data_IF_508018318773
#
_entry.id   IF_508018318773
#
_cell.length_a   1.000
_cell.length_b   1.000
_cell.length_c   1.000
_cell.angle_alpha   90.00
_cell.angle_beta   90.00
_cell.angle_gamma   90.00
#
_symmetry.space_group_name_H-M   'P 1'
#
loop_
_entity.id
_entity.type
_entity.pdbx_description
1 polymer ?
#
# COMPACT_ATOMS: atom_id res chain seq x y z
N UNK A 1 49.19 -37.59 -18.56
CA UNK A 1 48.73 -37.05 -19.50
C UNK A 1 47.75 -36.73 -18.16
N UNK A 2 47.62 -35.71 -17.78
CA UNK A 2 46.75 -35.10 -16.67
C UNK A 2 45.65 -34.17 -17.10
N UNK A 3 44.43 -34.83 -16.81
CA UNK A 3 43.28 -33.77 -17.61
C UNK A 3 42.78 -32.70 -16.34
N UNK A 4 43.26 -31.60 -16.43
CA UNK A 4 42.51 -30.57 -15.47
C UNK A 4 41.13 -30.43 -15.58
N UNK A 5 40.27 -30.97 -14.78
CA UNK A 5 38.73 -30.20 -15.26
C UNK A 5 38.48 -29.37 -14.63
N UNK A 6 38.24 -28.03 -15.47
CA UNK A 6 37.82 -26.06 -15.50
C UNK A 6 36.29 -26.71 -14.58
N UNK A 7 35.89 -26.80 -13.07
CA UNK A 7 34.61 -26.72 -12.89
C UNK A 7 34.46 -25.08 -13.09
N UNK A 8 33.50 -24.78 -13.78
CA UNK A 8 32.73 -23.38 -14.74
C UNK A 8 32.04 -23.18 -13.57
N UNK A 9 31.54 -22.58 -12.54
CA UNK A 9 30.39 -22.33 -11.79
C UNK A 9 29.84 -20.97 -12.22
N UNK A 10 29.01 -21.45 -12.94
CA UNK A 10 27.83 -21.11 -13.44
C UNK A 10 27.06 -20.93 -12.19
N UNK A 11 27.23 -19.24 -11.77
CA UNK A 11 26.31 -18.34 -10.54
C UNK A 11 25.03 -17.87 -11.31
N UNK A 12 23.81 -18.71 -11.32
CA UNK A 12 22.60 -18.21 -12.09
C UNK A 12 22.28 -17.14 -10.91
N UNK A 13 22.67 -16.12 -11.18
CA UNK A 13 21.93 -14.66 -10.42
C UNK A 13 20.06 -14.75 -10.69
N UNK A 14 19.44 -15.35 -10.01
CA UNK A 14 18.02 -15.40 -10.33
C UNK A 14 17.78 -13.64 -9.94
N UNK A 15 18.06 -13.06 -10.82
CA UNK A 15 17.23 -11.92 -11.35
C UNK A 15 15.92 -12.21 -11.40
N UNK A 16 14.81 -11.71 -10.14
CA UNK A 16 13.52 -11.86 -10.18
C UNK A 16 12.82 -11.17 -11.13
N UNK A 17 12.48 -11.82 -12.19
CA UNK A 17 12.16 -10.51 -13.31
C UNK A 17 10.53 -9.78 -12.96
N UNK A 18 10.41 -9.02 -12.25
CA UNK A 18 9.50 -8.37 -11.69
C UNK A 18 9.22 -6.94 -12.73
N UNK A 19 10.13 -6.68 -14.00
CA UNK A 19 10.32 -5.83 -14.94
C UNK A 19 10.25 -4.96 -14.33
N UNK A 20 10.29 -3.93 -13.39
CA UNK A 20 9.51 -3.13 -12.55
C UNK A 20 11.09 -2.62 -11.80
N UNK A 21 11.48 -1.33 -12.24
CA UNK A 21 13.02 -1.00 -11.02
C UNK A 21 12.13 0.08 -10.43
N UNK A 22 12.73 0.65 -9.40
CA UNK A 22 12.54 1.01 -8.03
C UNK A 22 13.27 2.58 -8.92
N UNK A 23 12.88 3.89 -8.34
CA UNK A 23 13.35 4.74 -8.49
C UNK A 23 14.70 5.13 -7.53
N UNK A 24 14.91 4.54 -6.52
CA UNK A 24 16.05 4.67 -6.13
C UNK A 24 17.29 3.62 -7.18
N UNK A 25 16.93 2.68 -7.62
CA UNK A 25 17.83 2.01 -8.76
C UNK A 25 18.41 2.55 -9.90
N UNK A 26 17.83 3.83 -10.31
CA UNK A 26 18.22 4.71 -11.60
C UNK A 26 19.45 5.23 -11.08
N UNK A 27 20.16 5.55 -10.27
CA UNK A 27 21.07 6.50 -10.76
C UNK A 27 21.49 8.16 -10.43
N UNK A 28 19.63 8.45 -10.80
CA UNK A 28 19.55 9.91 -11.01
C UNK A 28 19.11 10.66 -10.16
N UNK A 29 18.78 10.20 -8.47
CA UNK A 29 17.95 11.34 -7.92
C UNK A 29 19.58 11.70 -7.17
N UNK A 30 19.49 12.88 -7.33
CA UNK A 30 20.11 14.11 -6.65
C UNK A 30 19.96 13.84 -5.64
N UNK A 31 20.46 13.74 -4.10
CA UNK A 31 19.77 13.70 -3.15
C UNK A 31 19.44 15.20 -2.80
N UNK A 32 18.23 15.27 -2.03
CA UNK A 32 17.97 16.74 -1.50
C UNK A 32 19.00 17.28 -1.07
N UNK A 33 19.40 18.46 -1.60
CA UNK A 33 20.49 19.07 -0.30
C UNK A 33 20.03 18.87 0.91
N UNK A 34 21.29 18.53 1.59
CA UNK A 34 21.68 17.89 3.23
C UNK A 34 20.48 19.23 3.66
N UNK A 35 19.46 19.98 3.71
CA UNK A 35 19.00 20.73 5.05
C UNK A 35 20.17 20.57 5.78
N UNK A 36 21.13 21.92 6.69
CA UNK A 36 21.57 21.61 7.28
C UNK A 36 20.85 21.05 9.07
N UNK A 37 21.41 20.20 9.81
CA UNK A 37 20.36 20.17 10.64
C UNK A 37 20.21 21.07 11.61
N UNK A 38 19.07 21.47 11.27
CA UNK A 38 18.03 22.56 12.32
C UNK A 38 16.85 21.82 12.71
N UNK A 39 16.50 22.30 13.86
CA UNK A 39 15.12 21.71 13.85
C UNK A 39 14.21 20.93 13.21
N UNK A 40 14.06 19.39 13.19
CA UNK A 40 13.52 19.30 12.54
C UNK A 40 11.47 19.89 12.39
N UNK A 41 11.46 20.47 11.58
CA UNK A 41 10.24 21.31 11.62
C UNK A 41 9.30 20.38 11.48
N UNK A 42 8.34 19.93 12.49
CA UNK A 42 6.48 19.28 11.82
C UNK A 42 6.57 19.74 10.62
N UNK A 43 6.01 18.94 9.43
CA UNK A 43 5.66 19.38 8.33
C UNK A 43 4.78 20.65 8.63
N UNK A 44 4.97 21.54 7.67
CA UNK A 44 4.74 22.72 7.96
C UNK A 44 3.29 22.54 8.29
N UNK A 45 2.95 23.01 9.49
CA UNK A 45 1.18 23.25 9.17
C UNK A 45 0.88 23.72 8.14
N UNK A 46 -0.09 23.12 7.63
CA UNK A 46 -1.19 23.87 6.48
C UNK A 46 -1.59 25.07 6.82
N UNK A 47 -1.29 26.08 6.22
CA UNK A 47 -1.57 27.43 6.36
C UNK A 47 -3.05 27.89 5.98
N UNK A 48 -3.56 26.49 5.99
CA UNK A 48 -4.95 27.08 5.68
C UNK A 48 -6.05 26.77 4.47
N UNK A 49 -4.41 27.25 3.57
CA UNK A 49 -5.21 27.09 2.23
C UNK A 49 -5.12 26.30 1.27
N UNK A 50 -6.50 25.43 1.12
CA UNK A 50 -6.10 24.35 0.47
C UNK A 50 -5.26 24.38 -0.54
N UNK A 51 -4.64 23.38 -1.09
CA UNK A 51 -3.36 23.16 -1.81
C UNK A 51 -4.45 22.81 -3.58
N UNK A 52 -3.92 23.44 -4.31
CA UNK A 52 -4.71 23.14 -5.80
C UNK A 52 -4.93 21.82 -6.11
N UNK A 53 -6.52 21.09 -6.28
CA UNK A 53 -6.18 19.49 -6.39
C UNK A 53 -7.11 18.74 -5.31
N UNK A 54 -6.96 19.99 -4.16
CA UNK A 54 -7.97 19.13 -2.80
C UNK A 54 -8.97 19.05 -2.69
N UNK A 55 -9.63 20.58 -3.20
CA UNK A 55 -11.04 20.60 -3.58
C UNK A 55 -11.62 19.34 -4.51
N UNK A 56 -10.75 18.70 -5.69
CA UNK A 56 -11.30 17.62 -6.52
C UNK A 56 -11.36 16.59 -5.62
N UNK A 57 -10.56 16.20 -5.07
CA UNK A 57 -9.90 14.97 -4.09
C UNK A 57 -11.14 15.17 -3.16
N UNK A 58 -11.43 16.01 -2.31
CA UNK A 58 -13.10 15.90 -1.43
C UNK A 58 -13.83 15.39 -2.52
N UNK A 59 -14.10 15.74 -3.21
CA UNK A 59 -15.47 15.22 -4.66
C UNK A 59 -15.08 13.62 -5.01
N UNK A 60 -13.56 13.29 -4.46
CA UNK A 60 -13.15 11.89 -5.20
C UNK A 60 -14.12 10.37 -5.16
N UNK A 61 -15.59 10.63 -4.92
CA UNK A 61 -16.73 9.59 -5.21
C UNK A 61 -17.10 10.32 -6.37
N UNK A 62 -16.90 11.00 -7.26
CA UNK A 62 -16.83 11.34 -8.61
C UNK A 62 -14.91 10.59 -9.35
N UNK A 63 -15.15 10.02 -10.07
CA UNK A 63 -13.92 9.63 -10.63
C UNK A 63 -13.36 10.42 -11.75
N UNK A 64 -14.45 11.27 -12.42
CA UNK A 64 -13.83 12.35 -13.06
C UNK A 64 -12.90 13.21 -12.59
N UNK A 65 -13.56 13.71 -10.96
CA UNK A 65 -12.71 14.60 -10.03
C UNK A 65 -11.46 14.23 -9.52
N UNK A 66 -11.50 12.64 -9.33
CA UNK A 66 -10.36 12.22 -8.50
C UNK A 66 -9.24 12.06 -9.49
N UNK A 67 -9.93 12.04 -10.91
CA UNK A 67 -8.80 12.12 -11.95
C UNK A 67 -8.67 13.56 -12.23
N UNK A 68 -9.05 14.31 -12.32
CA UNK A 68 -8.66 15.90 -11.69
C UNK A 68 -7.57 16.42 -10.85
N UNK A 69 -7.89 15.81 -9.76
CA UNK A 69 -6.92 15.95 -8.75
C UNK A 69 -5.68 15.20 -8.66
N UNK A 70 -5.81 13.86 -9.37
CA UNK A 70 -3.97 13.50 -9.37
C UNK A 70 -3.71 14.31 -10.49
N UNK A 71 -4.52 14.96 -12.05
CA UNK A 71 -3.35 15.29 -12.81
C UNK A 71 -3.12 16.65 -11.93
N UNK A 72 -3.58 17.44 -10.95
CA UNK A 72 -3.20 18.86 -10.95
C UNK A 72 -2.05 18.79 -9.83
N UNK A 73 -2.03 17.41 -8.95
CA UNK A 73 -1.10 17.27 -8.04
C UNK A 73 0.22 16.85 -8.95
N UNK A 74 0.02 15.70 -10.10
CA UNK A 74 1.20 16.04 -10.69
C UNK A 74 1.69 16.79 -11.14
N UNK A 75 1.19 18.10 -11.88
CA UNK A 75 1.64 19.18 -12.40
C UNK A 75 2.64 19.87 -10.99
N UNK A 76 1.76 19.89 -9.65
CA UNK A 76 2.17 20.47 -9.05
C UNK A 76 3.54 19.98 -8.54
N UNK A 77 3.82 18.59 -8.28
CA UNK A 77 5.12 17.91 -8.05
C UNK A 77 6.18 17.79 -9.32
N UNK A 78 5.54 18.00 -10.59
CA UNK A 78 7.19 18.66 -11.34
C UNK A 78 7.59 19.65 -10.39
N UNK A 79 6.84 20.93 -10.48
CA UNK A 79 7.34 22.00 -10.00
C UNK A 79 8.45 21.99 -8.05
N UNK A 80 7.65 21.24 -7.38
CA UNK A 80 8.25 20.28 -6.24
C UNK A 80 8.61 19.29 -6.23
N UNK A 81 9.28 18.61 -7.05
CA UNK A 81 9.43 17.29 -6.39
C UNK A 81 10.14 16.41 -5.58
N UNK A 82 10.44 17.31 -4.31
CA UNK A 82 10.72 16.92 -2.89
C UNK A 82 9.23 17.17 -2.05
N UNK A 83 8.39 17.45 -2.39
CA UNK A 83 7.44 17.83 -1.47
C UNK A 83 6.72 16.32 -0.60
N UNK A 84 6.94 15.81 0.20
CA UNK A 84 6.22 14.16 0.70
C UNK A 84 4.89 14.44 0.70
N UNK A 85 4.70 15.68 1.49
CA UNK A 85 2.99 15.53 1.52
C UNK A 85 2.11 15.61 0.40
N UNK A 86 2.57 15.85 -0.92
CA UNK A 86 2.08 15.99 -1.85
C UNK A 86 2.12 14.84 -2.87
N UNK A 87 3.63 14.15 -2.71
CA UNK A 87 3.98 12.66 -3.40
C UNK A 87 3.14 11.91 -2.73
N UNK A 88 2.73 11.74 -1.44
CA UNK A 88 1.88 11.10 -0.14
C UNK A 88 0.33 11.18 -1.20
N UNK A 89 -0.24 12.21 -1.04
CA UNK A 89 -0.98 12.53 -1.72
C UNK A 89 -1.87 11.68 -3.09
N UNK A 90 -0.65 11.95 -4.31
CA UNK A 90 -0.70 11.14 -5.17
C UNK A 90 -0.56 9.92 -5.08
N UNK A 91 0.41 8.84 -3.69
CA UNK A 91 0.30 8.02 -3.97
C UNK A 91 -0.91 7.09 -3.54
N UNK A 92 -1.52 7.85 -2.42
CA UNK A 92 -2.93 7.42 -2.32
C UNK A 92 -3.68 7.26 -2.98
N UNK A 93 -4.14 8.73 -3.58
CA UNK A 93 -5.14 8.80 -4.83
C UNK A 93 -4.74 7.82 -5.66
N UNK A 94 -3.79 7.56 -6.27
CA UNK A 94 -3.76 6.98 -7.79
C UNK A 94 -4.16 4.82 -7.22
N UNK A 95 -3.48 4.97 -5.69
CA UNK A 95 -4.38 3.72 -4.84
C UNK A 95 -5.68 3.48 -5.00
N UNK A 96 -6.18 4.46 -4.59
CA UNK A 96 -7.66 4.77 -4.63
C UNK A 96 -8.52 4.79 -6.19
N UNK A 97 -7.93 5.07 -7.19
CA UNK A 97 -8.28 5.15 -8.39
C UNK A 97 -8.63 3.73 -8.69
N UNK A 98 -7.39 3.13 -8.99
CA UNK A 98 -7.15 1.70 -8.92
C UNK A 98 -7.81 0.94 -8.53
N UNK A 99 -7.87 0.45 -6.90
CA UNK A 99 -8.39 -0.24 -5.74
C UNK A 99 -10.19 -0.13 -5.93
N UNK A 100 -10.40 1.45 -5.99
CA UNK A 100 -11.90 1.19 -5.98
C UNK A 100 -12.36 1.21 -7.34
N UNK A 101 -12.09 1.86 -8.79
CA UNK A 101 -12.77 1.99 -9.70
C UNK A 101 -11.81 1.47 -10.86
N UNK A 102 -11.23 1.05 -10.53
CA UNK A 102 -10.43 -0.27 -12.18
C UNK A 102 -10.20 -1.75 -12.07
N UNK A 103 -11.31 -1.93 -10.74
CA UNK A 103 -11.05 -3.38 -10.49
C UNK A 103 -11.63 -4.34 -11.01
N UNK A 104 -12.16 -4.07 -12.19
CA UNK A 104 -12.77 -4.73 -13.73
C UNK A 104 -12.03 -5.27 -14.18
N UNK A 105 -12.60 -6.81 -14.85
CA UNK A 105 -11.16 -7.39 -15.98
C UNK A 105 -10.89 -6.71 -16.87
N UNK A 106 -12.28 -5.76 -17.74
CA UNK A 106 -11.87 -4.72 -18.37
C UNK A 106 -10.79 -3.76 -18.30
N UNK A 107 -10.63 -3.49 -17.31
CA UNK A 107 -9.77 -1.96 -16.91
C UNK A 107 -8.37 -2.91 -16.22
N UNK A 108 -7.96 -4.23 -16.46
CA UNK A 108 -7.13 -4.66 -15.97
C UNK A 108 -5.90 -4.05 -16.18
N UNK A 109 -5.72 -3.79 -17.37
CA UNK A 109 -4.67 -3.03 -18.10
C UNK A 109 -4.50 -1.68 -16.97
N UNK A 110 -5.15 -0.86 -16.98
CA UNK A 110 -5.17 0.94 -16.69
C UNK A 110 -5.11 0.69 -14.84
N UNK A 111 -6.13 -0.66 -14.58
CA UNK A 111 -5.37 -1.09 -12.56
C UNK A 111 -4.08 -0.94 -12.44
N UNK A 112 -3.28 -1.70 -13.78
CA UNK A 112 -1.53 -2.25 -13.09
C UNK A 112 -0.95 -0.93 -13.41
N UNK A 113 -1.77 -0.15 -14.66
CA UNK A 113 -0.85 0.96 -14.71
C UNK A 113 -0.77 2.13 -13.65
N UNK A 114 -2.27 2.06 -13.33
CA UNK A 114 -2.12 3.00 -12.28
C UNK A 114 -1.86 2.90 -10.68
N UNK A 115 -2.02 1.40 -10.72
CA UNK A 115 -1.16 0.92 -9.09
C UNK A 115 0.16 1.08 -9.30
N UNK A 116 1.20 0.86 -10.69
CA UNK A 116 2.32 0.99 -10.54
C UNK A 116 2.74 2.50 -10.63
N UNK A 117 1.73 3.56 -11.25
CA UNK A 117 1.97 5.24 -10.47
C UNK A 117 2.31 5.43 -9.29
N UNK A 118 1.33 4.69 -8.16
CA UNK A 118 0.73 5.49 -7.63
C UNK A 118 2.36 4.32 -6.62
N UNK A 119 2.50 2.82 -6.92
CA UNK A 119 3.76 2.90 -5.89
C UNK A 119 5.13 3.25 -6.41
N UNK A 120 5.55 4.30 -7.89
CA UNK A 120 6.54 5.02 -7.93
C UNK A 120 6.16 6.54 -7.62
N UNK A 121 5.04 6.77 -6.97
CA UNK A 121 4.66 8.38 -6.10
C UNK A 121 5.20 8.05 -4.90
N UNK A 122 4.87 6.63 -4.21
CA UNK A 122 5.57 6.12 -3.01
C UNK A 122 6.79 6.32 -2.48
N UNK A 123 7.85 5.55 -3.74
CA UNK A 123 9.29 5.14 -3.71
C UNK A 123 9.82 6.92 -3.77
N UNK A 124 9.06 7.98 -4.25
CA UNK A 124 9.72 9.49 -4.23
C UNK A 124 9.10 9.46 -2.75
N UNK A 125 7.87 9.33 -2.62
CA UNK A 125 7.78 10.03 -0.97
C UNK A 125 8.48 9.55 -0.05
N UNK A 126 8.75 8.12 0.23
CA UNK A 126 9.88 7.84 0.84
C UNK A 126 11.42 8.38 1.20
N UNK A 127 11.67 8.97 -0.26
CA UNK A 127 13.22 9.39 -0.68
C UNK A 127 12.86 11.11 0.04
N UNK A 128 11.89 11.00 -0.25
CA UNK A 128 11.37 12.85 0.18
C UNK A 128 11.35 13.21 1.59
N UNK A 129 10.55 12.16 2.55
CA UNK A 129 10.28 12.14 3.71
C UNK A 129 11.35 11.10 4.99
N UNK A 130 12.77 10.51 4.19
CA UNK A 130 13.86 10.20 4.81
C UNK A 130 14.94 10.09 4.14
N UNK A 131 15.59 11.14 4.44
CA UNK A 131 17.12 11.50 4.24
C UNK A 131 18.19 10.34 4.38
N UNK A 132 17.59 9.85 5.89
CA UNK A 132 18.60 8.64 5.86
C UNK A 132 18.02 7.55 5.24
N UNK A 133 17.01 7.14 4.51
CA UNK A 133 16.56 5.88 3.87
C UNK A 133 17.16 6.14 2.16
N UNK A 134 17.32 7.39 2.29
CA UNK A 134 17.73 7.97 0.75
C UNK A 134 19.24 7.52 0.64
N UNK A 135 19.89 7.96 1.60
CA UNK A 135 21.24 7.83 1.91
C UNK A 135 21.78 6.23 1.68
N UNK A 136 20.61 5.39 2.44
CA UNK A 136 21.10 3.80 3.02
C UNK A 136 20.68 3.40 1.46
N UNK A 137 19.44 3.28 0.93
CA UNK A 137 19.69 3.06 -0.77
C UNK A 137 20.35 3.42 -1.74
N UNK A 138 21.08 4.56 -1.54
CA UNK A 138 21.55 4.91 -2.63
C UNK A 138 23.07 4.41 -2.33
N UNK A 139 23.59 4.32 -0.88
CA UNK A 139 25.09 3.41 -0.41
C UNK A 139 24.83 1.74 -0.86
N UNK A 140 23.69 1.27 -1.02
CA UNK A 140 23.66 0.21 -1.66
C UNK A 140 23.31 -0.73 -0.38
N UNK A 141 22.51 -0.43 0.17
CA UNK A 141 21.90 -1.21 1.81
C UNK A 141 20.48 -2.16 1.35
N UNK A 142 20.22 -3.25 1.77
CA UNK A 142 19.34 -3.95 1.63
C UNK A 142 17.97 -2.97 1.78
N UNK A 143 16.78 -3.20 0.83
CA UNK A 143 15.67 -2.83 1.74
C UNK A 143 15.35 -2.31 2.71
N UNK A 144 15.31 -3.88 3.88
CA UNK A 144 14.51 -3.86 4.27
C UNK A 144 15.53 -3.02 5.66
N UNK A 145 16.84 -2.46 5.24
CA UNK A 145 17.94 -2.57 6.52
C UNK A 145 17.73 -0.76 6.31
N UNK A 146 17.31 -0.37 4.93
CA UNK A 146 16.76 1.18 4.54
C UNK A 146 15.89 1.73 5.42
N UNK A 147 14.59 1.20 4.93
CA UNK A 147 13.21 1.20 5.58
C UNK A 147 13.23 1.10 7.24
N UNK A 148 13.98 0.46 8.22
CA UNK A 148 13.92 0.50 9.36
C UNK A 148 14.53 1.98 9.45
N UNK A 149 14.86 2.46 8.59
CA UNK A 149 15.70 4.27 8.70
C UNK A 149 14.54 5.46 9.10
N UNK A 150 13.23 5.02 8.86
CA UNK A 150 12.12 6.11 8.50
C UNK A 150 11.29 6.05 9.38
N UNK A 151 11.63 7.06 10.16
CA UNK A 151 10.48 7.74 11.26
C UNK A 151 9.65 8.40 11.23
N UNK A 152 8.91 8.27 12.37
CA UNK A 152 6.86 8.45 12.07
C UNK A 152 6.61 9.81 11.18
N UNK A 153 7.19 10.54 10.84
CA UNK A 153 7.04 11.33 9.69
C UNK A 153 6.50 10.17 8.44
N UNK A 154 7.10 9.57 7.88
CA UNK A 154 7.18 9.09 7.08
C UNK A 154 6.49 7.68 6.91
N UNK A 155 5.36 7.51 7.92
CA UNK A 155 4.48 6.22 8.22
C UNK A 155 3.28 6.27 6.87
N UNK A 156 2.87 7.62 6.55
CA UNK A 156 1.92 7.76 5.57
C UNK A 156 2.94 7.52 4.30
N UNK A 157 4.01 7.69 4.19
CA UNK A 157 4.82 7.24 2.78
C UNK A 157 4.79 5.87 2.46
N UNK A 158 5.09 5.33 3.65
CA UNK A 158 5.59 3.54 3.69
C UNK A 158 4.25 2.98 3.52
N UNK A 159 3.05 3.17 4.12
CA UNK A 159 1.32 2.99 4.02
C UNK A 159 1.14 2.56 2.67
N UNK A 160 1.14 3.97 1.96
CA UNK A 160 0.48 4.03 0.66
C UNK A 160 1.42 3.14 -0.27
N UNK A 161 2.91 3.68 -0.15
CA UNK A 161 3.70 2.41 -0.73
C UNK A 161 3.64 1.33 -0.54
N UNK A 162 3.60 0.30 0.46
CA UNK A 162 3.25 -0.63 0.42
C UNK A 162 2.35 -1.56 0.08
N UNK A 163 1.08 -0.82 0.60
CA UNK A 163 -0.30 -1.21 -0.07
C UNK A 163 -0.35 -1.24 -1.34
N UNK A 164 0.12 0.23 -2.34
CA UNK A 164 0.36 0.24 -3.89
C UNK A 164 0.75 -1.24 -4.44
N UNK A 165 2.69 -1.79 -3.78
CA UNK A 165 3.14 -2.43 -4.21
C UNK A 165 2.24 -3.99 -3.99
N UNK A 166 1.98 -3.46 -2.71
CA UNK A 166 1.23 -5.29 -2.21
C UNK A 166 -0.04 -5.56 -3.33
N UNK A 167 -0.92 -4.69 -3.69
CA UNK A 167 -1.97 -4.69 -4.58
C UNK A 167 -1.22 -5.31 -6.10
N UNK A 168 -0.68 -4.09 -6.61
CA UNK A 168 0.11 -4.52 -7.64
C UNK A 168 0.50 -5.56 -8.01
N UNK A 169 1.63 -6.09 -7.09
CA UNK A 169 2.19 -7.50 -7.07
C UNK A 169 1.18 -8.84 -7.31
N UNK A 170 0.60 -8.50 -6.52
CA UNK A 170 -0.57 -9.41 -6.10
C UNK A 170 -1.89 -9.75 -7.62
N UNK A 171 -2.07 -8.71 -8.37
CA UNK A 171 -2.69 -8.76 -9.91
C UNK A 171 -1.63 -9.11 -10.66
N UNK A 172 0.00 -9.13 -10.68
CA UNK A 172 0.61 -9.62 -11.16
C UNK A 172 1.01 -10.89 -11.44
N UNK A 173 0.81 -11.07 -10.84
CA UNK A 173 0.27 -12.89 -10.26
C UNK A 173 1.72 -13.50 -8.77
N UNK A 174 1.60 -14.43 -8.63
CA UNK A 174 2.01 -14.63 -7.42
C UNK A 174 3.70 -15.19 -7.29
N UNK A 175 4.31 -15.27 -8.64
CA UNK A 175 5.64 -15.17 -8.38
C UNK A 175 6.16 -13.89 -7.95
N UNK A 176 5.68 -12.86 -8.90
CA UNK A 176 5.81 -11.14 -8.49
C UNK A 176 5.42 -10.85 -7.05
N UNK A 177 4.33 -11.49 -6.31
CA UNK A 177 4.15 -11.37 -5.09
C UNK A 177 5.19 -11.74 -4.12
N UNK A 178 5.42 -12.96 -4.37
CA UNK A 178 6.65 -13.78 -3.65
C UNK A 178 7.79 -13.06 -3.41
N UNK A 179 8.29 -12.34 -4.66
CA UNK A 179 9.53 -11.58 -5.03
C UNK A 179 9.21 -10.22 -4.11
N UNK A 180 8.01 -9.51 -4.38
CA UNK A 180 8.14 -8.55 -2.85
C UNK A 180 7.27 -8.57 -1.70
N UNK A 181 7.24 -9.72 -1.08
CA UNK A 181 6.96 -10.54 0.19
C UNK A 181 7.79 -9.29 1.05
N UNK A 182 9.05 -9.71 1.24
CA UNK A 182 10.08 -9.15 2.14
C UNK A 182 10.03 -7.89 2.21
N UNK A 183 9.88 -6.79 0.77
CA UNK A 183 10.03 -5.40 1.19
C UNK A 183 8.28 -4.94 1.43
N UNK A 184 7.55 -5.22 1.19
CA UNK A 184 6.32 -4.99 1.85
C UNK A 184 6.14 -5.40 3.04
N UNK A 185 6.67 -6.41 3.83
CA UNK A 185 6.44 -7.18 5.35
C UNK A 185 7.35 -5.62 5.73
N UNK A 186 8.56 -5.94 5.33
CA UNK A 186 9.09 -5.14 6.19
C UNK A 186 8.97 -3.01 6.08
N UNK A 187 8.15 -2.48 4.64
CA UNK A 187 7.58 -1.19 5.28
C UNK A 187 6.54 -1.95 6.20
N UNK A 188 5.50 -2.63 6.24
CA UNK A 188 4.34 -2.57 7.30
C UNK A 188 4.60 -2.94 8.79
N UNK A 189 5.35 -3.72 8.56
CA UNK A 189 6.36 -4.06 10.52
C UNK A 189 6.85 -2.72 10.52
N UNK A 190 7.50 -1.65 9.94
CA UNK A 190 7.56 -0.55 10.54
C UNK A 190 6.37 0.46 11.00
N UNK A 191 5.81 0.61 9.66
CA UNK A 191 4.32 1.38 10.29
C UNK A 191 3.61 0.71 11.48
N UNK A 192 3.82 -0.88 11.40
CA UNK A 192 3.01 -1.19 12.84
C UNK A 192 3.85 -1.04 13.84
N UNK A 193 5.31 -0.40 14.04
CA UNK A 193 6.35 -0.69 15.25
C UNK A 193 5.82 1.48 15.52
N UNK A 194 5.65 2.27 14.66
CA UNK A 194 5.32 3.84 14.29
C UNK A 194 4.53 4.34 14.86
N UNK A 195 3.57 3.49 14.29
CA UNK A 195 2.33 3.83 14.39
C UNK A 195 0.77 3.06 13.91
N UNK A 196 0.52 2.14 15.19
CA UNK A 196 -0.18 0.62 14.44
C UNK A 196 -1.90 1.06 14.43
N UNK A 197 -2.08 2.86 14.90
CA UNK A 197 -3.35 3.52 14.41
C UNK A 197 -3.54 3.86 12.73
N UNK A 198 -2.87 4.15 12.05
CA UNK A 198 -2.59 5.11 11.32
C UNK A 198 -3.44 4.19 9.95
N UNK A 199 -4.39 5.42 9.33
CA UNK A 199 -5.21 5.17 8.90
C UNK A 199 -6.20 3.69 9.35
N UNK A 200 -7.13 4.16 10.12
CA UNK A 200 -8.20 3.73 10.50
C UNK A 200 -7.84 1.99 11.24
N UNK A 201 -6.67 1.66 12.15
CA UNK A 201 -5.87 0.60 12.40
C UNK A 201 -4.99 -0.18 10.91
N UNK A 202 -4.74 0.40 10.12
CA UNK A 202 -4.45 -0.24 8.71
C UNK A 202 -2.87 -1.24 8.59
N UNK A 203 -2.14 -0.71 9.44
CA UNK A 203 -1.24 -1.75 9.55
C UNK A 203 -1.52 -3.48 9.87
N UNK A 204 -2.18 -3.12 11.20
CA UNK A 204 -3.19 -4.37 11.70
C UNK A 204 -4.43 -4.66 10.89
N UNK A 205 -4.64 -4.53 9.83
CA UNK A 205 -5.60 -4.75 8.64
C UNK A 205 -4.70 -5.70 7.79
N UNK A 206 -3.54 -4.63 7.45
CA UNK A 206 -2.35 -5.48 6.43
C UNK A 206 -2.54 -6.49 6.86
N UNK A 207 -1.54 -6.74 8.15
CA UNK A 207 -1.30 -8.04 8.09
C UNK A 207 -2.18 -9.07 8.91
N UNK A 208 -3.45 -8.88 8.80
CA UNK A 208 -4.77 -9.46 8.65
C UNK A 208 -4.95 -10.19 7.73
N UNK A 209 -4.87 -9.25 6.17
CA UNK A 209 -4.94 -10.13 4.97
C UNK A 209 -3.15 -10.40 4.59
N UNK A 210 -2.54 -10.19 4.96
CA UNK A 210 -0.53 -11.16 4.85
C UNK A 210 -1.22 -12.35 5.40
N UNK A 211 -1.42 -12.74 6.66
CA UNK A 211 -1.09 -13.64 7.63
C UNK A 211 -2.19 -14.81 7.19
N UNK A 212 -3.46 -14.42 6.56
CA UNK A 212 -4.55 -15.26 5.47
C UNK A 212 -3.60 -15.72 4.24
N UNK A 213 -3.93 -14.82 3.39
CA UNK A 213 -3.30 -15.07 2.02
C UNK A 213 -1.89 -15.64 1.92
N UNK A 214 -0.71 -15.33 2.59
CA UNK A 214 0.71 -16.22 2.69
C UNK A 214 0.45 -17.91 2.79
N UNK A 215 0.60 -18.81 2.34
CA UNK A 215 0.88 -19.86 2.28
C UNK A 215 2.12 -20.05 3.64
N UNK A 216 1.51 -20.98 4.55
CA UNK A 216 2.86 -21.68 5.91
C UNK A 216 4.10 -21.41 5.79
N UNK A 217 4.63 -22.22 4.49
CA UNK A 217 5.77 -21.43 4.20
C UNK A 217 6.48 -20.43 4.01
N UNK A 218 5.45 -19.24 3.83
CA UNK A 218 5.70 -18.25 3.55
C UNK A 218 5.40 -16.92 5.03
N UNK A 219 5.16 -17.71 6.07
CA UNK A 219 4.49 -16.76 7.47
C UNK A 219 3.31 -16.93 7.07
N UNK A 220 2.43 -17.65 6.67
CA UNK A 220 0.93 -17.90 7.08
C UNK A 220 0.75 -18.54 7.90
N UNK A 221 -0.56 -17.49 8.68
CA UNK A 221 -1.20 -17.71 10.25
C UNK A 221 -2.80 -17.37 10.30
N UNK A 222 -3.13 -18.44 10.19
CA UNK A 222 -5.16 -18.12 10.58
C UNK A 222 -5.26 -17.21 12.11
N UNK A 223 -4.30 -18.06 12.99
CA UNK A 223 -4.63 -17.68 14.03
C UNK A 223 -3.67 -15.95 14.42
N UNK A 224 -3.21 -15.44 14.16
CA UNK A 224 -2.47 -14.48 13.93
C UNK A 224 -3.21 -13.19 12.62
N UNK A 225 -3.69 -13.68 11.91
CA UNK A 225 -5.01 -12.74 10.57
C UNK A 225 -5.74 -12.54 11.58
N UNK A 226 -6.50 -13.34 12.69
CA UNK A 226 -7.94 -13.70 13.64
C UNK A 226 -7.23 -12.27 14.06
N UNK A 227 -5.86 -12.22 15.13
CA UNK A 227 -5.63 -11.75 16.26
C UNK A 227 -5.68 -9.86 15.59
N UNK A 228 -5.05 -9.79 14.34
CA UNK A 228 -4.87 -8.77 13.83
C UNK A 228 -6.15 -7.58 13.15
N UNK A 229 -6.69 -8.73 12.47
CA UNK A 229 -8.27 -8.38 12.23
C UNK A 229 -8.88 -7.60 13.48
N UNK A 230 -8.88 -8.26 14.72
CA UNK A 230 -9.43 -8.19 15.87
C UNK A 230 -8.66 -6.77 16.16
N UNK A 231 -7.79 -6.41 16.29
CA UNK A 231 -7.24 -5.42 16.69
C UNK A 231 -7.19 -4.19 16.03
N UNK A 232 -7.43 -4.62 14.50
CA UNK A 232 -7.72 -3.28 13.68
C UNK A 232 -9.49 -2.62 13.95
N UNK A 233 -10.14 -3.67 14.39
CA UNK A 233 -11.50 -3.16 14.06
C UNK A 233 -11.73 -2.79 16.04
N UNK A 234 -10.77 -3.02 17.05
CA UNK A 234 -10.49 -2.11 18.36
C UNK A 234 -10.58 -0.78 18.13
N UNK A 235 -9.48 -0.33 16.98
CA UNK A 235 -8.67 0.65 16.79
C UNK A 235 -9.90 1.82 16.18
N UNK A 236 -10.94 0.93 14.95
CA UNK A 236 -11.78 1.50 13.86
C UNK A 236 -12.96 0.55 14.15
N UNK A 237 -13.76 0.32 14.57
CA UNK A 237 -15.08 -0.51 14.53
C UNK A 237 -15.45 -0.09 13.22
N UNK A 238 -16.29 1.18 12.63
CA UNK A 238 -16.04 1.46 11.66
C UNK A 238 -15.85 1.96 10.57
N UNK A 239 -14.59 2.00 10.61
CA UNK A 239 -13.98 1.37 9.10
C UNK A 239 -14.37 -0.24 8.51
N UNK A 240 -15.32 -0.05 7.91
CA UNK A 240 -15.44 -1.43 7.01
C UNK A 240 -14.69 -2.20 5.94
N UNK A 241 -14.21 -1.28 5.74
CA UNK A 241 -12.65 -2.40 4.97
C UNK A 241 -12.11 -3.21 5.65
N UNK A 242 -11.74 -3.12 6.96
CA UNK A 242 -11.18 -4.30 8.20
C UNK A 242 -12.19 -5.24 7.88
N UNK A 243 -13.59 -5.23 7.75
CA UNK A 243 -14.01 -6.29 7.46
C UNK A 243 -14.86 -6.95 6.56
N UNK A 244 -14.31 -6.07 5.39
CA UNK A 244 -14.58 -6.96 3.95
C UNK A 244 -13.09 -7.67 3.76
N UNK A 245 -12.08 -7.50 4.09
CA UNK A 245 -10.88 -7.86 4.13
C UNK A 245 -10.86 -9.51 5.26
N UNK A 246 -11.91 -8.99 6.24
CA UNK A 246 -11.83 -10.22 6.73
C UNK A 246 -12.37 -11.66 6.04
N UNK A 247 -13.72 -10.87 5.85
CA UNK A 247 -15.02 -11.76 4.90
C UNK A 247 -14.28 -12.62 3.58
N UNK A 248 -13.17 -11.62 2.79
CA UNK A 248 -12.73 -11.76 1.67
C UNK A 248 -11.35 -13.04 1.91
N UNK A 249 -10.85 -12.49 2.39
CA UNK A 249 -9.38 -13.35 2.85
C UNK A 249 -9.05 -14.77 4.08
N UNK A 250 -10.11 -14.46 4.84
CA UNK A 250 -9.98 -15.07 6.36
C UNK A 250 -10.77 -16.15 6.27
N UNK A 251 -12.40 -15.68 6.59
CA UNK A 251 -13.73 -16.41 6.73
C UNK A 251 -13.57 -17.11 5.23
N UNK A 252 -13.02 -16.61 3.93
CA UNK A 252 -13.54 -17.66 2.84
C UNK A 252 -11.91 -19.34 2.94
N UNK A 253 -10.58 -18.65 3.57
CA UNK A 253 -9.96 -19.47 3.57
C UNK A 253 -10.01 -20.47 4.67
N UNK A 254 -10.49 -20.42 5.60
CA UNK A 254 -11.55 -20.98 7.02
C UNK A 254 -12.59 -22.07 6.48
N UNK A 255 -13.38 -21.84 5.35
CA UNK A 255 -14.39 -22.52 4.94
C UNK A 255 -15.17 -21.81 6.07
N UNK A 256 -15.59 -20.55 6.65
CA UNK A 256 -15.97 -20.27 7.95
C UNK A 256 -17.20 -19.37 7.34
N UNK A 257 -18.30 -20.12 6.72
CA UNK A 257 -19.36 -19.28 5.98
C UNK A 257 -20.52 -18.35 7.33
N UNK A 258 -20.54 -18.98 8.72
CA UNK A 258 -20.98 -18.28 9.26
C UNK A 258 -20.37 -16.48 9.96
N UNK A 259 -19.12 -16.48 9.75
CA UNK A 259 -18.65 -15.84 10.02
C UNK A 259 -18.26 -14.71 8.90
N UNK A 260 -18.30 -15.34 7.69
CA UNK A 260 -18.40 -14.41 6.53
C UNK A 260 -20.12 -13.73 6.36
N UNK A 261 -20.79 -14.49 6.52
CA UNK A 261 -22.09 -13.90 6.40
C UNK A 261 -22.48 -13.00 7.80
N UNK A 262 -22.41 -12.79 8.82
CA UNK A 262 -21.94 -12.60 9.99
C UNK A 262 -21.33 -10.76 10.00
N UNK A 263 -20.37 -11.08 9.18
CA UNK A 263 -19.22 -9.87 8.33
C UNK A 263 -20.24 -9.24 7.69
N UNK A 264 -20.40 -9.83 6.23
CA UNK A 264 -21.26 -8.98 5.37
C UNK A 264 -22.08 -8.32 5.81
N UNK A 265 -23.45 -9.00 6.67
CA UNK A 265 -24.50 -7.93 7.41
C UNK A 265 -24.34 -6.77 8.29
N UNK A 266 -22.96 -6.87 8.80
CA UNK A 266 -22.63 -5.84 9.52
C UNK A 266 -22.11 -4.59 8.48
N UNK A 267 -21.24 -5.09 7.60
CA UNK A 267 -21.22 -4.23 6.42
C UNK A 267 -22.21 -3.66 6.17
N UNK A 268 -23.26 -4.61 5.33
CA UNK A 268 -24.78 -3.82 4.82
C UNK A 268 -25.21 -2.24 5.82
N UNK A 269 -25.41 -3.34 7.15
CA UNK A 269 -25.98 -2.29 8.48
C UNK A 269 -25.23 -0.84 8.71
N UNK A 270 -24.05 -0.79 8.46
CA UNK A 270 -22.85 -0.01 8.90
C UNK A 270 -23.58 1.94 7.66
N UNK A 271 -23.43 2.53 8.67
CA UNK A 271 -23.54 3.79 7.76
C UNK A 271 -22.68 4.12 7.16
N UNK A 272 -22.95 5.07 5.59
CA UNK A 272 -21.58 6.09 4.69
C UNK A 272 -21.13 6.56 5.73
N UNK A 273 -21.83 7.27 6.44
CA UNK A 273 -20.76 8.84 6.67
C UNK A 273 -20.37 8.29 8.29
N UNK A 274 -19.95 7.27 8.56
CA UNK A 274 -20.05 6.62 10.11
C UNK A 274 -18.10 7.54 10.12
N UNK A 275 -17.26 7.47 9.01
CA UNK A 275 -16.26 8.30 9.33
C UNK A 275 -16.41 8.99 8.11
N UNK A 276 -16.90 10.15 8.16
CA UNK A 276 -17.09 11.50 6.88
C UNK A 276 -15.56 11.46 6.43
N UNK A 277 -14.51 11.56 6.54
CA UNK A 277 -13.49 12.20 5.50
C UNK A 277 -13.05 10.91 4.97
N UNK A 278 -13.51 9.35 4.81
CA UNK A 278 -13.25 8.65 4.50
C UNK A 278 -14.69 7.91 3.70
N UNK A 279 -15.73 8.75 3.73
CA UNK A 279 -16.98 8.13 3.17
C UNK A 279 -16.76 7.74 1.72
N UNK A 280 -16.26 8.20 0.47
CA UNK A 280 -16.14 7.35 -0.57
C UNK A 280 -15.41 5.98 -0.46
N UNK A 281 -14.07 6.23 0.25
CA UNK A 281 -13.58 4.86 0.44
C UNK A 281 -14.76 3.73 1.48
N UNK A 282 -15.66 4.44 1.56
CA UNK A 282 -16.47 3.16 2.94
C UNK A 282 -17.56 2.89 1.90
N UNK A 283 -17.73 3.40 0.79
CA UNK A 283 -18.59 3.07 -0.55
C UNK A 283 -18.60 2.07 -1.42
N UNK A 284 -17.19 2.45 -1.45
CA UNK A 284 -16.68 1.43 -2.16
C UNK A 284 -16.56 -0.05 -1.60
N UNK A 285 -15.72 0.07 -0.39
CA UNK A 285 -15.80 -1.22 0.51
C UNK A 285 -17.39 -1.56 0.80
N UNK A 286 -18.16 -1.19 0.63
CA UNK A 286 -19.86 -1.65 0.71
C UNK A 286 -19.74 -2.15 -0.39
N UNK A 287 -19.52 -1.91 -1.93
CA UNK A 287 -19.48 -2.23 -3.03
C UNK A 287 -18.69 -3.74 -3.24
N UNK A 288 -17.90 -3.68 -2.93
CA UNK A 288 -17.02 -4.95 -2.27
C UNK A 288 -17.68 -5.72 -2.01
N UNK A 289 -18.28 -5.61 -0.56
CA UNK A 289 -18.92 -6.78 0.25
C UNK A 289 -20.15 -7.21 -0.59
N UNK A 290 -21.05 -6.25 -1.37
CA UNK A 290 -21.89 -6.99 -2.26
C UNK A 290 -21.56 -7.68 -3.25
N UNK A 291 -20.28 -7.24 -3.88
CA UNK A 291 -19.64 -8.44 -4.85
C UNK A 291 -19.42 -9.55 -4.20
N UNK A 292 -18.75 -9.79 -2.89
CA UNK A 292 -18.75 -11.01 -2.27
C UNK A 292 -19.62 -11.72 -2.11
N UNK A 293 -20.70 -11.16 -1.76
CA UNK A 293 -21.81 -11.60 -1.59
C UNK A 293 -22.40 -12.29 -2.26
N UNK A 294 -22.86 -11.55 -3.56
CA UNK A 294 -23.60 -11.89 -5.11
C UNK A 294 -22.57 -13.25 -5.58
N UNK A 295 -20.97 -13.21 -5.29
CA UNK A 295 -20.10 -14.55 -5.47
C UNK A 295 -20.17 -15.49 -4.29
N UNK A 296 -20.79 -15.44 -3.29
CA UNK A 296 -21.23 -16.51 -2.26
C UNK A 296 -20.49 -17.94 -2.28
N UNK A 297 -21.73 -18.62 -3.30
CA UNK A 297 -21.69 -19.77 -3.82
C UNK A 297 -20.32 -19.97 -4.41
N UNK A 298 -19.72 -19.28 -5.25
CA UNK A 298 -18.26 -19.77 -5.75
C UNK A 298 -17.19 -19.43 -4.63
N UNK A 299 -17.42 -19.32 -3.44
CA UNK A 299 -16.40 -19.20 -2.71
C UNK A 299 -16.78 -20.15 -1.31
N UNK A 300 -17.63 -20.69 -1.20
CA UNK A 300 -18.47 -21.94 -0.83
C UNK A 300 -18.68 -23.30 -1.38
#
# INVERSE_FOLDING_TARGET
>A
MKKTLILVAVSMALSACSGRKAVWEGGSSTPPAAAAAGDAAAPAADDGAAAPGDAEWDQRADVAKLRTAIATWEKAAEADPNNATLLVKLTRANYFLADGYLRGEADEKEYLKTMDKGVKWGEKALVASSPEFAAAMQGGAKFPEAISKVGKEGVPAMYWYASSLGKWAKKKGFAVLLGQKDNVKATMDRCLELDPTFYHGGPHRYFGAYYAIAPAFAGGDLEKSKVHFKKSLEIAPDFVGTKVLWAAELAVKQQDEATFDALIAEIEAAKEDAIPEVMPELRIEKQKAAELKANRGDLF
#
